data_IF_093398840231
#
_entry.id   IF_093398840231
#
_cell.length_a   1.000
_cell.length_b   1.000
_cell.length_c   1.000
_cell.angle_alpha   90.00
_cell.angle_beta   90.00
_cell.angle_gamma   90.00
#
_symmetry.space_group_name_H-M   'P 1'
#
loop_
_entity.id
_entity.type
_entity.pdbx_description
1 polymer ?
#
# COMPACT_ATOMS: atom_id res chain seq x y z
N UNK A 1 5.91 10.08 -28.61
CA UNK A 1 5.23 9.31 -27.63
C UNK A 1 5.18 7.96 -27.27
N UNK A 2 5.00 7.44 -26.04
CA UNK A 2 5.39 5.78 -26.53
C UNK A 2 4.59 5.31 -27.26
N UNK A 3 4.83 4.27 -28.03
CA UNK A 3 3.06 2.98 -28.69
C UNK A 3 4.09 2.01 -28.35
N UNK A 4 2.95 0.73 -27.71
CA UNK A 4 3.30 -0.80 -27.77
C UNK A 4 2.71 -1.45 -28.19
N UNK A 5 3.11 -2.84 -28.32
CA UNK A 5 2.08 -4.11 -28.89
C UNK A 5 2.77 -5.33 -28.77
N UNK A 6 2.01 -5.87 -28.07
CA UNK A 6 2.28 -7.29 -27.63
C UNK A 6 1.41 -8.33 -28.70
N UNK A 7 2.23 -9.21 -28.29
CA UNK A 7 2.44 -10.67 -29.04
C UNK A 7 2.33 -11.92 -28.19
N UNK A 8 1.06 -12.73 -28.49
CA UNK A 8 1.33 -13.94 -27.13
C UNK A 8 1.40 -15.20 -27.81
N UNK A 9 2.20 -15.82 -28.39
CA UNK A 9 2.08 -17.18 -28.69
C UNK A 9 1.90 -18.57 -27.66
N UNK A 10 0.76 -19.01 -27.82
CA UNK A 10 0.43 -20.83 -27.09
C UNK A 10 0.93 -21.50 -28.15
N UNK A 11 1.87 -22.33 -27.99
CA UNK A 11 1.89 -24.17 -28.33
C UNK A 11 1.75 -24.88 -28.04
N UNK A 12 0.94 -25.75 -28.05
CA UNK A 12 0.40 -27.13 -27.73
C UNK A 12 1.93 -28.34 -27.75
N UNK A 13 2.53 -28.43 -27.04
CA UNK A 13 3.24 -29.41 -26.83
C UNK A 13 3.20 -30.61 -27.24
N UNK A 14 1.85 -31.00 -27.69
CA UNK A 14 1.70 -32.28 -28.57
C UNK A 14 1.52 -32.20 -30.03
N UNK A 15 1.31 -31.10 -30.52
CA UNK A 15 1.20 -31.09 -31.57
C UNK A 15 2.13 -29.93 -32.71
N UNK A 16 2.82 -28.86 -31.41
CA UNK A 16 3.12 -27.74 -32.20
C UNK A 16 2.76 -27.00 -32.78
N UNK A 17 1.08 -27.03 -32.26
CA UNK A 17 0.54 -25.61 -33.70
C UNK A 17 0.63 -25.13 -32.30
N UNK A 18 0.47 -23.51 -33.00
CA UNK A 18 0.45 -22.42 -32.76
C UNK A 18 -0.61 -21.58 -32.51
N UNK A 19 -1.11 -20.80 -31.58
CA UNK A 19 -1.95 -20.05 -31.28
C UNK A 19 -1.34 -17.95 -30.88
N UNK A 20 -1.94 -17.67 -31.59
CA UNK A 20 -0.98 -16.05 -31.67
C UNK A 20 -2.33 -14.94 -31.46
N UNK A 21 -2.16 -13.97 -30.67
CA UNK A 21 -2.90 -13.31 -30.49
C UNK A 21 -2.18 -11.61 -30.70
N UNK A 22 -2.84 -10.27 -31.15
CA UNK A 22 -1.50 -9.16 -31.00
C UNK A 22 -2.93 -8.42 -30.46
N UNK A 23 -2.35 -7.75 -29.69
CA UNK A 23 -3.24 -6.03 -29.31
C UNK A 23 -2.19 -5.07 -29.02
N UNK A 24 -2.70 -3.91 -29.18
CA UNK A 24 -1.64 -2.42 -29.14
C UNK A 24 -2.00 -2.05 -27.30
N UNK A 25 -1.60 -1.25 -26.91
CA UNK A 25 -0.85 -0.65 -25.44
C UNK A 25 -1.58 0.77 -25.46
N UNK A 26 -2.45 1.06 -24.28
CA UNK A 26 -2.26 2.23 -23.46
C UNK A 26 -1.16 2.44 -23.14
N UNK A 27 -0.36 3.64 -22.70
CA UNK A 27 0.67 3.87 -21.63
C UNK A 27 -0.24 4.60 -20.80
N UNK A 28 0.22 4.05 -19.70
CA UNK A 28 -0.22 4.97 -18.09
C UNK A 28 0.96 6.32 -17.63
N UNK A 29 0.54 7.16 -16.75
CA UNK A 29 1.07 7.93 -16.34
C UNK A 29 2.03 7.49 -15.31
N UNK A 30 2.27 6.35 -14.85
CA UNK A 30 3.07 5.34 -13.85
C UNK A 30 4.74 5.80 -13.96
N UNK A 31 5.15 5.67 -14.98
CA UNK A 31 6.62 6.09 -15.51
C UNK A 31 7.06 7.30 -15.33
N UNK A 32 5.89 8.17 -16.85
CA UNK A 32 6.31 9.21 -16.46
C UNK A 32 6.23 9.95 -15.10
N UNK A 33 5.49 9.50 -14.43
CA UNK A 33 5.34 10.31 -12.80
C UNK A 33 6.54 9.87 -12.20
N UNK A 34 6.75 8.49 -12.41
CA UNK A 34 8.40 8.63 -11.54
C UNK A 34 9.57 9.03 -12.05
N UNK A 35 9.20 9.32 -13.09
CA UNK A 35 10.74 10.36 -13.44
C UNK A 35 9.98 12.22 -13.19
N UNK A 36 9.12 12.70 -13.52
CA UNK A 36 8.43 13.99 -12.50
C UNK A 36 8.05 14.39 -11.93
N UNK A 37 7.80 13.39 -10.68
CA UNK A 37 7.17 13.86 -9.37
C UNK A 37 8.73 13.74 -8.21
N UNK A 38 8.70 14.98 -7.73
CA UNK A 38 9.62 15.05 -6.42
C UNK A 38 8.88 15.13 -5.16
N UNK A 39 8.02 14.29 -4.69
CA UNK A 39 7.21 13.86 -3.44
C UNK A 39 8.17 14.53 -2.11
N UNK A 40 7.44 15.83 -1.71
CA UNK A 40 8.30 16.32 -0.43
C UNK A 40 10.04 16.68 -0.58
N UNK A 41 10.38 16.64 -2.14
CA UNK A 41 11.50 16.84 -2.01
C UNK A 41 12.38 15.48 -1.99
N UNK A 42 12.15 14.21 -1.85
CA UNK A 42 12.97 13.02 -1.02
C UNK A 42 13.46 12.47 -2.18
N UNK A 43 13.48 12.71 -3.33
CA UNK A 43 14.23 12.67 -4.51
C UNK A 43 15.83 13.37 -4.42
N UNK A 44 15.81 13.96 -3.50
CA UNK A 44 17.32 14.56 -2.80
C UNK A 44 17.71 14.19 -1.91
N UNK A 45 19.03 13.83 -2.03
CA UNK A 45 20.05 13.64 -2.74
C UNK A 45 19.96 12.28 -2.94
N UNK A 46 19.51 11.95 -4.51
CA UNK A 46 19.83 10.90 -5.10
C UNK A 46 20.10 9.45 -4.74
N UNK A 47 21.28 9.54 -4.31
CA UNK A 47 22.58 8.27 -3.54
C UNK A 47 22.16 8.02 -2.61
N UNK A 48 22.14 8.87 -1.93
CA UNK A 48 22.47 9.05 0.24
C UNK A 48 20.90 7.69 0.67
N UNK A 49 20.26 7.56 -0.59
CA UNK A 49 18.82 6.51 0.28
C UNK A 49 19.35 5.31 0.57
N UNK A 50 18.04 4.29 0.98
CA UNK A 50 18.33 2.76 1.13
C UNK A 50 18.74 2.08 0.18
N UNK A 51 18.28 2.62 -0.85
CA UNK A 51 18.86 1.96 -2.43
C UNK A 51 19.24 3.23 -3.46
N UNK A 52 20.15 2.77 -4.26
CA UNK A 52 20.56 3.22 -5.71
C UNK A 52 19.95 4.00 -6.09
N UNK A 53 19.30 5.15 -6.34
CA UNK A 53 17.98 5.55 -7.43
C UNK A 53 18.60 4.99 -8.85
N UNK A 54 19.50 5.69 -9.45
CA UNK A 54 19.69 5.57 -10.39
C UNK A 54 19.78 3.58 -10.59
N UNK A 55 20.24 2.75 -9.54
CA UNK A 55 20.47 1.90 -10.14
C UNK A 55 18.77 0.59 -10.38
N UNK A 56 17.82 1.76 -9.78
CA UNK A 56 16.53 0.65 -9.59
C UNK A 56 15.59 1.45 -11.01
N UNK A 57 16.50 2.41 -11.47
CA UNK A 57 15.19 3.21 -12.13
C UNK A 57 15.77 3.01 -13.77
N UNK A 58 17.24 2.89 -13.76
CA UNK A 58 17.90 2.98 -15.13
C UNK A 58 18.85 2.11 -15.61
N UNK A 59 18.42 1.59 -16.56
CA UNK A 59 17.59 1.77 -18.05
C UNK A 59 15.94 1.31 -17.34
N UNK A 60 15.35 2.37 -18.27
CA UNK A 60 14.30 2.98 -17.97
C UNK A 60 13.30 1.56 -18.62
N UNK A 61 13.73 1.48 -19.77
CA UNK A 61 13.23 -0.35 -20.73
C UNK A 61 13.10 -0.94 -19.25
N UNK A 62 14.29 -1.61 -19.10
CA UNK A 62 14.59 -3.25 -18.05
C UNK A 62 14.18 -2.83 -16.91
N UNK A 63 14.11 -1.64 -16.27
CA UNK A 63 13.63 -1.49 -14.88
C UNK A 63 12.59 -0.91 -14.61
N UNK A 64 11.56 0.36 -15.09
CA UNK A 64 10.82 0.39 -15.55
C UNK A 64 9.36 -0.09 -15.58
N UNK A 65 9.75 -0.54 -17.27
CA UNK A 65 9.05 -1.94 -17.56
C UNK A 65 9.34 -3.06 -18.05
N UNK A 66 10.31 -3.22 -17.07
CA UNK A 66 11.13 -4.29 -16.86
C UNK A 66 10.54 -5.82 -16.65
N UNK A 67 9.73 -5.65 -16.30
CA UNK A 67 8.69 -6.96 -15.55
C UNK A 67 7.22 -6.67 -16.89
N UNK A 68 6.29 -8.14 -16.86
CA UNK A 68 4.93 -8.14 -17.33
C UNK A 68 3.87 -8.70 -16.31
N UNK A 69 2.52 -8.25 -16.31
CA UNK A 69 1.97 -8.89 -15.45
C UNK A 69 0.49 -9.14 -16.16
N UNK A 70 0.05 -10.64 -15.68
CA UNK A 70 -1.20 -10.85 -16.30
C UNK A 70 -2.47 -11.01 -15.80
N UNK A 71 -3.98 -10.33 -15.89
CA UNK A 71 -4.75 -10.41 -15.33
C UNK A 71 -5.91 -11.56 -16.28
N UNK A 72 -6.44 -11.44 -15.22
CA UNK A 72 -7.94 -12.50 -15.41
C UNK A 72 -9.33 -11.74 -15.97
N UNK A 73 -9.35 -10.45 -16.20
CA UNK A 73 -10.18 -9.61 -16.76
C UNK A 73 -9.60 -8.68 -17.16
N UNK A 74 -10.16 -8.15 -17.77
CA UNK A 74 -9.79 -6.47 -18.85
C UNK A 74 -9.31 -5.54 -17.30
N UNK A 75 -8.71 -4.33 -17.64
CA UNK A 75 -8.34 -3.38 -17.03
C UNK A 75 -9.18 -2.55 -17.85
N UNK A 76 -9.25 -1.44 -16.83
CA UNK A 76 -10.40 0.21 -17.11
C UNK A 76 -8.65 0.37 -17.99
N UNK A 77 -9.30 1.26 -19.12
CA UNK A 77 -8.14 1.82 -19.81
C UNK A 77 -7.99 3.51 -19.38
N UNK A 78 -7.74 3.74 -18.79
CA UNK A 78 -7.21 5.09 -18.42
C UNK A 78 -5.43 5.24 -17.79
N UNK A 79 -4.83 6.14 -18.29
CA UNK A 79 -3.54 6.58 -18.25
C UNK A 79 -3.44 7.03 -16.47
N UNK A 80 -4.13 7.30 -16.44
CA UNK A 80 -4.36 7.41 -14.45
C UNK A 80 -4.62 6.61 -13.44
N UNK A 81 -5.33 5.38 -13.77
CA UNK A 81 -5.53 3.93 -13.40
C UNK A 81 -3.97 3.07 -13.34
N UNK A 82 -3.26 3.45 -12.72
CA UNK A 82 -1.74 2.54 -12.56
C UNK A 82 -2.12 1.45 -11.36
N UNK A 83 -2.83 1.62 -10.80
CA UNK A 83 -2.97 0.23 -9.94
C UNK A 83 -4.19 -0.81 -10.06
N UNK A 84 -3.99 -1.90 -10.02
CA UNK A 84 -4.59 -3.05 -10.51
C UNK A 84 -5.66 -3.14 -9.53
N UNK A 85 -7.14 -3.40 -9.85
CA UNK A 85 -7.67 -3.78 -8.52
C UNK A 85 -7.44 -4.95 -7.91
N UNK A 86 -7.59 -5.18 -6.48
CA UNK A 86 -7.65 -6.22 -5.94
C UNK A 86 -7.99 -7.68 -6.07
N UNK A 87 -9.65 -7.36 -6.82
CA UNK A 87 -10.22 -8.47 -7.25
C UNK A 87 -10.06 -8.55 -8.60
N UNK A 88 -9.00 -8.26 -9.40
CA UNK A 88 -9.01 -8.82 -10.28
C UNK A 88 -7.63 -9.44 -10.52
N UNK A 89 -7.70 -11.00 -10.93
CA UNK A 89 -6.94 -12.14 -10.32
C UNK A 89 -6.11 -12.06 -11.24
N UNK A 90 -4.31 -12.00 -10.36
CA UNK A 90 -3.30 -12.17 -11.23
C UNK A 90 -2.99 -13.63 -11.25
N UNK A 91 -2.79 -13.60 -13.21
CA UNK A 91 -2.84 -15.38 -13.16
C UNK A 91 -1.00 -15.34 -13.58
N UNK A 92 -0.21 -14.83 -13.94
CA UNK A 92 0.73 -14.62 -14.34
C UNK A 92 1.64 -13.58 -14.16
N UNK A 93 3.07 -13.67 -14.29
CA UNK A 93 4.05 -12.29 -13.88
C UNK A 93 5.23 -12.64 -14.27
N UNK A 94 6.20 -11.83 -15.05
CA UNK A 94 7.06 -12.00 -15.15
C UNK A 94 8.31 -10.78 -14.75
N UNK A 95 9.69 -11.27 -14.42
CA UNK A 95 10.69 -10.05 -14.34
C UNK A 95 11.54 -9.83 -15.36
N UNK A 96 12.64 -9.20 -15.22
CA UNK A 96 13.49 -9.02 -16.37
C UNK A 96 14.87 -9.85 -15.89
N UNK A 97 14.57 -10.85 -15.14
CA UNK A 97 15.45 -11.86 -14.99
C UNK A 97 15.03 -13.53 -14.82
N UNK A 98 15.26 -14.54 -15.25
CA UNK A 98 15.15 -15.56 -15.20
C UNK A 98 14.02 -16.50 -13.99
N UNK A 99 13.48 -16.70 -13.84
CA UNK A 99 12.63 -17.50 -12.40
C UNK A 99 13.93 -18.81 -12.31
N UNK A 100 14.38 -18.74 -10.91
CA UNK A 100 14.46 -19.25 -10.09
C UNK A 100 13.72 -20.04 -9.03
N UNK A 101 12.58 -20.24 -9.36
CA UNK A 101 11.54 -20.45 -8.03
C UNK A 101 10.53 -21.55 -9.05
N UNK A 102 9.84 -22.40 -7.96
CA UNK A 102 8.81 -23.41 -8.70
C UNK A 102 7.31 -22.66 -8.69
N UNK A 103 7.69 -21.30 -8.54
CA UNK A 103 6.29 -20.40 -8.67
C UNK A 103 5.49 -20.54 -9.53
N UNK A 104 4.18 -20.99 -9.92
CA UNK A 104 3.60 -21.46 -10.90
C UNK A 104 3.11 -20.26 -11.84
N UNK A 105 3.24 -19.15 -10.95
CA UNK A 105 2.44 -17.82 -11.61
C UNK A 105 3.50 -17.01 -12.35
N UNK A 106 5.01 -17.34 -11.67
CA UNK A 106 6.49 -16.72 -12.24
C UNK A 106 7.19 -17.20 -13.89
N UNK A 107 7.17 -16.35 -14.86
CA UNK A 107 7.42 -16.63 -16.07
C UNK A 107 9.02 -15.94 -16.49
N UNK A 108 9.83 -16.65 -16.85
CA UNK A 108 11.48 -16.05 -17.29
C UNK A 108 11.34 -15.14 -18.17
N UNK A 109 12.09 -14.23 -17.83
CA UNK A 109 12.71 -13.06 -19.53
C UNK A 109 13.60 -14.55 -19.99
N UNK A 110 13.50 -14.36 -21.28
CA UNK A 110 14.57 -14.69 -22.20
C UNK A 110 15.80 -13.47 -22.65
N UNK A 111 16.73 -13.56 -22.11
CA UNK A 111 17.54 -12.83 -21.94
C UNK A 111 18.32 -12.88 -23.74
N UNK A 112 18.02 -13.67 -23.96
CA UNK A 112 18.54 -13.36 -25.72
C UNK A 112 17.54 -12.64 -26.39
N UNK A 113 16.26 -12.88 -26.57
CA UNK A 113 15.52 -12.30 -27.48
C UNK A 113 15.14 -10.99 -26.90
N UNK A 114 15.22 -10.68 -25.54
CA UNK A 114 15.00 -9.04 -25.03
C UNK A 114 16.32 -8.02 -25.14
N UNK A 115 16.01 -7.14 -26.16
CA UNK A 115 17.10 -6.58 -26.67
C UNK A 115 16.30 -5.18 -26.72
N UNK A 116 17.54 -3.83 -26.94
CA UNK A 116 17.26 -2.81 -27.80
C UNK A 116 17.15 -2.94 -28.86
N UNK A 117 15.61 -2.01 -29.61
CA UNK A 117 15.30 -2.27 -31.21
C UNK A 117 15.29 -0.75 -31.92
N UNK A 118 15.71 -0.15 -33.13
CA UNK A 118 15.13 1.14 -33.32
C UNK A 118 14.13 1.57 -32.61
N UNK A 119 14.35 2.80 -31.95
CA UNK A 119 13.97 3.72 -30.85
C UNK A 119 12.74 3.46 -30.40
N UNK A 120 13.51 2.07 -29.61
CA UNK A 120 12.88 1.45 -28.24
C UNK A 120 13.06 -0.31 -27.50
N UNK A 121 12.59 -0.70 -27.53
CA UNK A 121 12.75 -2.22 -27.16
C UNK A 121 12.00 -3.52 -26.87
N UNK A 122 12.65 -4.62 -27.23
CA UNK A 122 11.70 -5.65 -27.37
C UNK A 122 11.51 -6.17 -26.33
N UNK A 123 11.01 -6.78 -25.40
CA UNK A 123 10.81 -7.75 -24.27
C UNK A 123 10.56 -8.86 -24.44
N UNK A 124 11.11 -10.03 -24.10
CA UNK A 124 10.51 -11.16 -24.10
C UNK A 124 9.90 -12.50 -23.32
N UNK A 125 9.26 -12.91 -22.42
CA UNK A 125 8.95 -14.00 -22.04
C UNK A 125 8.77 -15.38 -22.25
N UNK A 126 8.78 -16.34 -21.45
CA UNK A 126 9.04 -17.64 -21.11
C UNK A 126 8.25 -17.78 -20.32
N UNK A 127 7.28 -18.69 -20.71
CA UNK A 127 6.12 -19.22 -19.55
C UNK A 127 5.89 -20.80 -19.50
N UNK A 128 6.48 -21.79 -18.80
CA UNK A 128 6.41 -23.43 -19.28
C UNK A 128 5.26 -24.16 -19.04
N UNK A 129 4.89 -24.96 -19.41
CA UNK A 129 3.58 -25.74 -18.92
C UNK A 129 3.07 -25.68 -17.67
N UNK A 130 3.85 -25.78 -16.44
CA UNK A 130 3.26 -25.14 -15.43
C UNK A 130 3.19 -23.77 -14.98
N UNK A 131 3.36 -23.00 -15.76
CA UNK A 131 3.15 -21.51 -15.44
C UNK A 131 2.50 -20.43 -16.16
N UNK A 132 1.58 -19.85 -15.29
CA UNK A 132 0.77 -18.46 -16.16
C UNK A 132 -0.25 -19.32 -16.46
N UNK A 133 -0.85 -20.38 -15.71
CA UNK A 133 -1.84 -21.38 -16.24
C UNK A 133 -3.28 -20.34 -15.68
N UNK A 134 -4.51 -20.22 -16.49
CA UNK A 134 -5.31 -19.59 -16.61
C UNK A 134 -5.99 -18.76 -17.59
N UNK A 135 -6.93 -17.89 -17.03
CA UNK A 135 -7.59 -17.29 -18.71
C UNK A 135 -7.66 -15.79 -18.17
N UNK A 136 -6.33 -15.21 -19.56
CA UNK A 136 -6.20 -13.65 -19.22
C UNK A 136 -6.61 -12.78 -20.51
N UNK A 137 -7.02 -11.84 -20.24
CA UNK A 137 -7.60 -10.81 -20.85
C UNK A 137 -7.16 -9.43 -20.50
N UNK A 138 -6.10 -9.25 -20.10
CA UNK A 138 -5.18 -8.05 -20.19
C UNK A 138 -4.09 -8.59 -19.58
N UNK A 139 -2.76 -7.45 -20.23
CA UNK A 139 -1.69 -7.46 -19.98
C UNK A 139 -1.47 -6.23 -19.47
N UNK A 140 -0.17 -5.85 -18.54
CA UNK A 140 0.58 -4.54 -17.93
C UNK A 140 2.10 -4.53 -17.89
N UNK A 141 2.84 -3.92 -19.08
CA UNK A 141 4.05 -3.59 -18.51
C UNK A 141 4.29 -3.08 -16.78
N UNK A 142 4.97 -3.53 -15.95
CA UNK A 142 5.55 -2.93 -15.09
C UNK A 142 6.92 -2.82 -14.37
N UNK A 143 7.36 -2.32 -13.29
CA UNK A 143 8.78 -2.36 -12.74
C UNK A 143 9.27 -3.91 -12.45
N UNK A 144 10.61 -3.77 -12.87
CA UNK A 144 11.11 -4.97 -12.98
C UNK A 144 10.98 -6.14 -11.77
N UNK A 145 10.89 -5.73 -10.38
CA UNK A 145 10.60 -6.12 -9.44
C UNK A 145 8.96 -6.29 -8.56
N UNK A 146 7.71 -5.34 -9.98
CA UNK A 146 6.79 -5.69 -9.91
C UNK A 146 6.62 -6.98 -10.32
N UNK A 147 7.50 -7.38 -11.56
CA UNK A 147 7.34 -8.44 -11.93
C UNK A 147 7.91 -9.71 -11.14
N UNK A 148 8.81 -9.64 -9.82
CA UNK A 148 8.97 -10.15 -9.01
C UNK A 148 7.79 -11.31 -8.85
N UNK A 149 6.82 -10.45 -7.84
CA UNK A 149 6.04 -11.14 -6.87
C UNK A 149 4.46 -10.38 -7.04
N UNK A 150 4.45 -9.47 -8.25
CA UNK A 150 3.21 -8.25 -7.99
C UNK A 150 3.47 -8.09 -6.65
N UNK A 151 2.25 -8.36 -5.69
CA UNK A 151 2.12 -7.96 -4.46
C UNK A 151 2.35 -9.04 -3.36
N UNK A 152 2.73 -9.73 -3.39
CA UNK A 152 4.05 -10.76 -2.89
C UNK A 152 3.75 -12.17 -3.73
N UNK A 153 4.10 -13.53 -3.20
CA UNK A 153 3.62 -14.72 -2.78
C UNK A 153 4.93 -15.41 -1.85
N UNK A 154 4.47 -16.91 -1.71
CA UNK A 154 5.63 -17.59 -0.74
C UNK A 154 6.68 -17.53 -0.60
N UNK A 155 7.46 -17.15 -2.01
CA UNK A 155 9.03 -17.18 -1.53
C UNK A 155 9.51 -14.98 -1.80
N UNK A 156 8.78 -14.12 -2.16
CA UNK A 156 8.82 -12.60 -2.35
C UNK A 156 7.75 -12.19 -1.97
N UNK A 157 7.57 -10.60 -1.04
CA UNK A 157 6.78 -9.99 -0.70
C UNK A 157 8.38 -8.22 -1.04
N UNK A 158 9.10 -8.34 -0.47
CA UNK A 158 10.48 -7.57 -0.41
C UNK A 158 9.97 -6.60 -1.88
N UNK A 159 10.26 -6.91 -3.04
CA UNK A 159 9.77 -6.71 -4.51
C UNK A 159 8.73 -5.54 -4.73
N UNK A 160 7.57 -6.14 -4.15
CA UNK A 160 6.69 -5.19 -3.88
C UNK A 160 6.46 -3.55 -3.52
N UNK A 161 7.42 -3.73 -2.08
CA UNK A 161 7.69 -2.72 -1.70
C UNK A 161 8.89 -1.75 -1.30
N UNK A 162 9.48 -1.05 -2.30
CA UNK A 162 10.83 -0.33 -2.48
C UNK A 162 11.14 1.07 -1.69
N UNK A 163 11.59 0.87 -0.45
CA UNK A 163 11.88 1.98 0.35
C UNK A 163 13.19 2.88 -0.64
N UNK A 164 12.75 3.83 -1.09
CA UNK A 164 13.92 4.93 -2.05
C UNK A 164 14.55 5.87 -1.64
N UNK A 165 13.74 6.20 -0.73
CA UNK A 165 14.74 7.38 0.56
C UNK A 165 14.38 7.45 1.98
N UNK A 166 15.01 7.65 3.30
CA UNK A 166 14.75 8.10 4.49
C UNK A 166 15.50 8.99 4.91
N UNK A 167 15.01 10.34 5.48
CA UNK A 167 15.68 10.99 5.76
C UNK A 167 14.72 11.60 7.07
N UNK A 168 15.81 12.24 7.77
CA UNK A 168 15.80 12.28 9.52
C UNK A 168 15.69 13.60 10.00
N UNK A 169 14.89 14.17 10.65
CA UNK A 169 15.32 15.77 11.14
C UNK A 169 14.71 15.51 12.76
N UNK A 170 15.24 16.57 12.83
CA UNK A 170 15.21 16.97 14.68
C UNK A 170 14.34 17.59 15.17
N UNK A 171 13.20 17.92 15.48
CA UNK A 171 12.41 18.45 16.04
C UNK A 171 11.86 18.33 17.27
N UNK A 172 10.50 19.12 18.07
CA UNK A 172 10.27 18.87 18.91
C UNK A 172 8.99 17.90 19.11
N UNK A 173 8.40 17.56 20.22
CA UNK A 173 7.52 17.29 20.47
C UNK A 173 6.08 16.86 19.92
N UNK A 174 5.36 18.27 19.97
CA UNK A 174 4.37 18.59 19.56
C UNK A 174 4.26 17.96 17.86
N UNK A 175 5.44 18.60 17.28
CA UNK A 175 5.66 18.11 15.64
C UNK A 175 5.60 16.41 15.84
N UNK A 176 5.93 15.90 16.71
CA UNK A 176 5.84 14.17 16.27
C UNK A 176 4.78 13.90 16.80
N UNK A 177 3.72 14.48 18.05
CA UNK A 177 2.24 14.42 17.44
C UNK A 177 1.49 14.86 16.47
N UNK A 178 1.42 15.39 15.54
CA UNK A 178 0.85 15.92 14.72
C UNK A 178 1.36 14.61 13.34
N UNK A 179 2.50 14.60 13.39
CA UNK A 179 2.76 13.60 12.39
C UNK A 179 2.15 11.88 12.67
N UNK A 180 2.67 11.43 13.94
CA UNK A 180 2.18 10.16 14.38
C UNK A 180 0.42 10.28 14.03
N UNK A 181 -0.16 12.01 14.68
CA UNK A 181 -1.65 11.35 14.65
C UNK A 181 -2.41 11.38 12.97
N UNK A 182 -1.53 11.68 12.50
CA UNK A 182 -2.22 11.73 10.81
C UNK A 182 -2.62 10.83 10.28
N UNK A 183 -4.42 11.10 9.93
CA UNK A 183 -5.35 10.60 9.62
C UNK A 183 -5.85 10.31 7.99
N UNK A 184 -5.30 11.49 7.66
CA UNK A 184 -5.66 11.96 6.12
C UNK A 184 -5.22 12.96 5.47
N UNK A 185 -4.95 12.85 4.27
CA UNK A 185 -3.95 13.76 3.08
C UNK A 185 -4.53 14.85 2.51
N UNK A 186 -4.42 15.89 2.31
CA UNK A 186 -5.59 16.65 1.31
C UNK A 186 -3.76 17.25 0.62
N UNK A 187 -4.16 16.42 -1.14
CA UNK A 187 -2.75 16.78 -1.72
C UNK A 187 -2.52 18.09 -2.42
N UNK A 188 -4.24 18.74 -2.74
CA UNK A 188 -4.57 19.63 -3.37
C UNK A 188 -4.16 20.68 -2.62
N UNK A 189 -4.54 20.96 -1.19
CA UNK A 189 -4.18 21.58 -0.65
C UNK A 189 -3.08 21.86 0.39
N UNK A 190 -2.40 20.70 -0.11
CA UNK A 190 -0.62 20.30 0.61
C UNK A 190 -0.98 20.51 1.91
N UNK A 191 -2.04 19.45 2.73
CA UNK A 191 -1.76 19.75 4.00
C UNK A 191 -2.51 18.34 4.72
N UNK A 192 -2.24 18.33 5.93
CA UNK A 192 -2.83 16.68 6.05
C UNK A 192 -3.77 17.36 7.79
N UNK A 193 -4.87 15.91 7.72
CA UNK A 193 -5.52 16.16 9.39
C UNK A 193 -4.50 15.04 9.82
N UNK A 194 -4.44 15.66 11.46
CA UNK A 194 -4.11 14.82 12.42
C UNK A 194 -5.06 14.70 13.56
N UNK A 195 -5.26 13.97 14.22
CA UNK A 195 -6.20 12.88 15.27
C UNK A 195 -5.10 12.81 16.34
N UNK A 196 -5.43 13.47 17.50
CA UNK A 196 -4.67 12.79 18.39
C UNK A 196 -6.03 12.97 19.94
N UNK A 197 -5.42 11.90 20.74
CA UNK A 197 -6.54 12.01 21.92
C UNK A 197 -5.17 12.24 23.10
N UNK A 198 -5.91 13.01 23.92
CA UNK A 198 -4.80 13.70 24.80
C UNK A 198 -5.39 13.38 26.55
N UNK A 199 -4.27 13.49 27.18
CA UNK A 199 -4.70 13.02 28.83
C UNK A 199 -5.64 13.34 29.50
N UNK A 200 -6.33 14.87 29.06
CA UNK A 200 -7.47 15.23 29.76
C UNK A 200 -8.80 14.63 29.19
N UNK A 201 -8.72 13.29 28.06
CA UNK A 201 -9.80 13.11 27.33
C UNK A 201 -10.26 13.94 26.56
N UNK A 202 -9.59 15.20 26.16
CA UNK A 202 -10.07 15.61 24.49
C UNK A 202 -9.57 15.26 23.54
N UNK A 203 -10.05 15.45 22.10
CA UNK A 203 -9.09 14.91 21.05
C UNK A 203 -8.63 16.35 20.54
N UNK A 204 -7.83 16.15 19.86
CA UNK A 204 -6.93 17.31 19.36
C UNK A 204 -7.44 16.87 18.09
N UNK A 205 -7.32 17.77 17.18
CA UNK A 205 -8.03 17.72 15.53
C UNK A 205 -7.46 19.23 15.11
N UNK A 206 -6.17 18.38 14.52
CA UNK A 206 -4.75 19.68 13.58
C UNK A 206 -4.73 19.41 11.82
N UNK A 207 -4.99 21.02 11.59
CA UNK A 207 -4.93 21.17 10.23
C UNK A 207 -3.41 21.24 9.88
N UNK A 208 -2.49 20.83 9.16
CA UNK A 208 -0.99 20.85 8.99
C UNK A 208 -0.70 21.03 7.70
N UNK A 209 -0.15 22.13 7.39
CA UNK A 209 0.16 22.59 6.24
C UNK A 209 1.70 21.34 5.80
N UNK A 210 1.30 21.04 4.93
CA UNK A 210 2.88 20.05 4.23
C UNK A 210 2.97 20.35 2.61
N UNK A 211 4.66 20.68 2.46
CA UNK A 211 5.23 20.56 1.48
C UNK A 211 5.79 19.81 0.31
N UNK A 212 4.11 18.91 -0.20
CA UNK A 212 4.49 17.52 -1.12
C UNK A 212 5.23 17.97 -2.27
N UNK A 213 4.59 19.21 -2.78
CA UNK A 213 5.16 19.71 -4.30
C UNK A 213 5.75 21.05 -4.55
N UNK A 214 5.43 21.89 -3.54
CA UNK A 214 5.87 23.44 -3.61
C UNK A 214 6.39 23.68 -2.39
N UNK A 215 7.32 24.12 -1.94
CA UNK A 215 8.11 24.74 -0.73
C UNK A 215 8.00 26.61 -1.60
N UNK A 216 8.08 26.93 0.33
CA UNK A 216 7.97 28.41 0.73
C UNK A 216 9.33 28.76 0.42
N UNK A 217 9.65 30.00 0.26
CA UNK A 217 11.01 30.24 -0.21
C UNK A 217 12.01 30.44 1.19
N UNK A 218 11.77 30.17 2.20
CA UNK A 218 12.17 29.80 3.72
C UNK A 218 12.19 28.31 4.36
N UNK A 219 11.68 27.42 3.27
CA UNK A 219 10.83 26.29 3.79
C UNK A 219 12.42 25.09 3.50
N UNK A 220 12.69 24.60 4.57
CA UNK A 220 13.49 23.63 4.28
C UNK A 220 13.36 22.28 3.94
N UNK A 221 13.69 20.77 3.10
CA UNK A 221 13.27 20.08 2.87
C UNK A 221 13.10 19.23 3.45
N UNK A 222 13.95 18.93 5.01
CA UNK A 222 13.99 18.26 5.92
C UNK A 222 12.93 18.92 6.64
N UNK A 223 12.72 20.30 7.13
CA UNK A 223 12.12 20.93 8.33
C UNK A 223 10.79 20.14 8.11
N UNK A 224 10.05 21.21 9.26
CA UNK A 224 8.39 21.49 8.94
C UNK A 224 8.72 22.91 8.41
N UNK A 225 7.60 23.15 7.39
CA UNK A 225 7.47 24.54 6.49
C UNK A 225 6.78 24.98 7.67
N UNK A 226 7.17 26.23 7.62
CA UNK A 226 6.55 27.22 9.20
C UNK A 226 4.87 27.29 8.93
N UNK A 227 4.34 26.79 10.01
CA UNK A 227 3.34 26.06 9.71
C UNK A 227 2.14 27.27 10.17
N UNK A 228 0.78 27.67 9.56
CA UNK A 228 -0.17 27.68 9.98
C UNK A 228 -1.02 26.48 10.35
N UNK A 229 -0.83 25.97 12.10
CA UNK A 229 -1.88 25.16 12.22
C UNK A 229 -2.73 25.50 12.83
N UNK A 230 -3.98 25.01 12.41
CA UNK A 230 -5.37 25.29 13.02
C UNK A 230 -5.44 24.25 13.81
N UNK A 231 -5.56 24.09 15.28
CA UNK A 231 -5.93 23.18 16.35
C UNK A 231 -7.66 23.44 17.11
N UNK A 232 -8.00 22.39 16.89
CA UNK A 232 -9.40 22.21 17.16
C UNK A 232 -9.58 21.37 18.52
N UNK A 233 -10.56 21.19 19.22
CA UNK A 233 -10.22 20.45 20.48
C UNK A 233 -12.04 19.83 20.21
N UNK A 234 -12.23 18.88 20.61
CA UNK A 234 -13.08 17.98 20.93
C UNK A 234 -13.51 17.59 22.35
N UNK A 235 -14.55 17.52 23.04
CA UNK A 235 -14.42 16.03 24.42
C UNK A 235 -15.31 15.74 24.47
N UNK A 236 -15.28 14.52 23.75
CA UNK A 236 -16.03 13.57 24.35
C UNK A 236 -16.31 12.81 25.53
N UNK A 237 -17.28 12.58 25.57
CA UNK A 237 -18.15 11.87 27.14
C UNK A 237 -17.89 10.48 27.39
N UNK A 238 -17.80 9.75 26.26
CA UNK A 238 -18.49 8.16 25.95
C UNK A 238 -17.29 7.71 25.78
N UNK A 239 -16.32 8.54 24.62
CA UNK A 239 -15.26 7.63 23.59
C UNK A 239 -14.01 6.69 24.44
N UNK A 240 -13.79 7.57 25.65
CA UNK A 240 -12.66 7.24 26.43
C UNK A 240 -13.18 6.36 27.64
N UNK A 241 -13.16 5.07 27.33
CA UNK A 241 -13.55 3.84 28.34
C UNK A 241 -12.75 3.94 29.49
N UNK A 242 -11.48 4.18 29.35
CA UNK A 242 -10.37 4.49 30.89
C UNK A 242 -10.13 5.79 30.94
N UNK A 243 -9.56 6.21 32.09
CA UNK A 243 -8.76 7.59 32.60
C UNK A 243 -7.99 7.88 31.43
N UNK A 244 -7.17 6.74 30.66
CA UNK A 244 -5.87 6.66 29.73
C UNK A 244 -6.09 6.64 28.67
N UNK A 245 -6.53 7.59 27.61
CA UNK A 245 -7.05 8.09 26.43
C UNK A 245 -5.94 7.07 25.32
N UNK A 246 -5.73 5.83 25.26
CA UNK A 246 -4.61 5.24 25.00
C UNK A 246 -4.96 3.89 23.64
N UNK A 247 -5.47 2.99 24.07
CA UNK A 247 -6.04 1.74 23.24
C UNK A 247 -7.13 2.41 22.11
N UNK A 248 -7.05 3.02 21.49
CA UNK A 248 -7.85 3.85 20.45
C UNK A 248 -7.08 3.85 18.96
N UNK A 249 -8.19 4.37 17.58
CA UNK A 249 -7.87 4.30 16.70
C UNK A 249 -8.49 5.38 15.46
N UNK A 250 -7.56 6.23 14.85
CA UNK A 250 -8.42 7.30 14.15
C UNK A 250 -8.61 7.00 12.78
N UNK A 251 -9.31 6.52 11.73
CA UNK A 251 -9.39 6.88 10.31
C UNK A 251 -10.30 7.36 9.38
N UNK A 252 -9.84 7.65 8.10
CA UNK A 252 -10.57 8.51 7.56
C UNK A 252 -11.30 7.38 6.63
N UNK A 253 -12.87 7.82 7.09
CA UNK A 253 -13.92 6.67 6.17
C UNK A 253 -14.08 7.66 4.58
N UNK A 254 -13.62 8.27 4.38
CA UNK A 254 -13.68 8.62 2.62
C UNK A 254 -15.18 9.08 2.55
N UNK A 255 -16.05 9.30 3.66
CA UNK A 255 -17.15 9.55 3.43
C UNK A 255 -17.89 10.95 3.94
N UNK A 256 -16.77 11.87 4.01
CA UNK A 256 -17.11 13.25 4.92
C UNK A 256 -16.96 12.58 6.52
N UNK A 257 -16.47 11.83 6.89
CA UNK A 257 -15.94 11.76 8.30
C UNK A 257 -15.11 10.94 8.61
N UNK A 258 -14.40 11.52 10.18
CA UNK A 258 -13.28 10.46 10.57
C UNK A 258 -14.03 9.62 11.62
N UNK A 259 -13.47 8.01 11.44
CA UNK A 259 -13.96 7.34 12.26
C UNK A 259 -12.61 6.85 13.35
N UNK A 260 -13.04 7.19 15.12
CA UNK A 260 -12.29 6.90 16.02
C UNK A 260 -12.63 5.26 16.78
N UNK A 261 -12.37 4.54 17.03
CA UNK A 261 -12.64 3.13 17.95
C UNK A 261 -11.73 2.98 18.84
N UNK A 262 -12.12 2.95 20.25
CA UNK A 262 -11.66 2.65 21.27
C UNK A 262 -12.05 1.58 22.18
N UNK A 263 -11.11 0.97 22.47
CA UNK A 263 -11.04 -0.34 23.57
C UNK A 263 -10.92 -0.18 25.39
N UNK A 264 -11.43 -0.99 26.44
CA UNK A 264 -11.11 -0.18 27.81
C UNK A 264 -9.23 -0.69 27.86
N UNK A 265 -9.11 -1.92 27.27
CA UNK A 265 -8.05 -2.54 27.29
C UNK A 265 -7.34 -2.98 25.79
N UNK A 266 -6.02 -3.07 26.39
CA UNK A 266 -5.30 -3.18 24.75
C UNK A 266 -5.93 -4.93 23.94
N UNK A 267 -6.14 -5.65 24.82
CA UNK A 267 -6.59 -6.51 24.22
C UNK A 267 -7.39 -6.98 24.93
N UNK A 268 -8.81 -8.03 24.01
CA UNK A 268 -9.54 -9.04 24.86
C UNK A 268 -10.34 -10.54 24.83
N UNK A 269 -9.50 -11.05 25.62
CA UNK A 269 -9.59 -12.52 25.54
C UNK A 269 -10.23 -13.58 25.86
N UNK A 270 -11.37 -12.56 26.70
CA UNK A 270 -12.53 -13.45 27.08
C UNK A 270 -14.45 -12.68 27.25
N UNK A 271 -15.10 -13.23 26.94
CA UNK A 271 -16.28 -12.51 26.62
C UNK A 271 -16.78 -11.59 25.27
N UNK A 272 -17.56 -10.62 25.87
CA UNK A 272 -17.91 -9.67 24.51
C UNK A 272 -16.68 -8.64 24.50
N UNK A 273 -16.49 -8.52 22.84
CA UNK A 273 -15.67 -7.15 23.04
C UNK A 273 -16.65 -5.44 22.76
N UNK A 274 -15.93 -4.64 23.88
CA UNK A 274 -16.64 -3.68 23.68
C UNK A 274 -16.00 -2.69 23.15
N UNK A 275 -16.37 -1.82 21.91
CA UNK A 275 -15.90 -1.22 21.25
C UNK A 275 -16.61 0.21 21.28
N UNK A 276 -16.01 1.77 22.00
CA UNK A 276 -15.92 3.22 22.00
C UNK A 276 -16.06 3.07 20.62
N UNK A 277 -16.81 4.19 20.14
CA UNK A 277 -16.73 4.74 19.00
C UNK A 277 -17.10 6.07 18.87
N UNK A 278 -16.78 7.11 17.90
CA UNK A 278 -16.51 8.35 17.66
C UNK A 278 -17.09 8.32 16.03
N UNK A 279 -18.12 9.44 15.53
CA UNK A 279 -18.00 9.46 14.04
C UNK A 279 -17.89 10.98 13.88
N UNK A 280 -16.65 11.83 13.76
CA UNK A 280 -16.55 13.23 13.65
C UNK A 280 -16.48 13.72 12.20
N UNK A 281 -17.93 14.51 12.02
CA UNK A 281 -18.15 14.86 10.55
C UNK A 281 -16.75 16.32 10.57
N UNK A 282 -15.90 16.08 9.24
CA UNK A 282 -14.86 16.71 8.87
C UNK A 282 -15.03 18.71 8.79
N UNK A 283 -16.45 18.50 8.51
CA UNK A 283 -16.66 19.99 7.88
C UNK A 283 -16.48 20.85 9.29
N UNK A 284 -17.21 20.23 10.16
CA UNK A 284 -17.43 21.46 11.41
C UNK A 284 -17.16 20.64 12.60
N UNK A 285 -16.56 19.67 12.59
CA UNK A 285 -15.86 18.20 13.89
C UNK A 285 -17.01 18.43 14.81
N UNK A 286 -18.71 18.56 14.24
CA UNK A 286 -19.37 17.67 15.09
C UNK A 286 -19.41 16.76 15.26
N UNK A 287 -20.00 15.68 16.38
CA UNK A 287 -19.17 14.28 16.85
C UNK A 287 -20.63 13.53 17.56
N UNK A 288 -20.73 12.43 16.74
CA UNK A 288 -21.82 11.18 17.65
C UNK A 288 -20.59 10.43 18.24
N UNK A 289 -21.38 9.24 19.68
CA UNK A 289 -20.30 8.69 20.10
C UNK A 289 -21.78 7.45 20.49
N UNK A 290 -21.04 6.30 20.18
CA UNK A 290 -21.61 5.32 20.60
C UNK A 290 -20.94 3.95 21.00
N UNK A 291 -21.35 3.03 21.66
CA UNK A 291 -20.68 1.49 22.44
C UNK A 291 -21.40 0.47 21.94
N UNK A 292 -20.46 -0.37 21.02
CA UNK A 292 -20.75 -1.48 20.43
C UNK A 292 -20.38 -2.46 21.56
N UNK A 293 -21.00 -3.74 21.74
CA UNK A 293 -21.31 -4.98 22.26
C UNK A 293 -21.34 -6.01 21.76
N UNK A 294 -20.21 -6.76 20.86
CA UNK A 294 -19.61 -7.28 19.81
C UNK A 294 -19.74 -8.55 20.97
N UNK A 295 -21.13 -9.41 20.50
CA UNK A 295 -21.39 -10.92 20.70
C UNK A 295 -20.53 -12.10 20.94
N UNK A 296 -19.75 -12.57 22.05
CA UNK A 296 -18.29 -13.53 21.33
C UNK A 296 -17.43 -13.05 20.74
N UNK A 297 -17.01 -11.89 20.54
CA UNK A 297 -16.21 -11.22 19.69
C UNK A 297 -14.72 -11.16 20.84
N UNK A 298 -13.57 -11.76 20.17
CA UNK A 298 -12.24 -10.93 21.25
C UNK A 298 -11.59 -10.42 20.10
N UNK A 299 -10.67 -9.64 20.68
CA UNK A 299 -9.70 -8.71 20.10
C UNK A 299 -8.25 -8.87 20.30
N UNK A 300 -7.51 -8.30 19.54
CA UNK A 300 -6.18 -8.41 19.68
C UNK A 300 -6.25 -6.85 19.65
N UNK A 301 -4.87 -5.88 20.25
CA UNK A 301 -4.60 -4.03 19.92
C UNK A 301 -5.23 -3.74 18.57
N UNK A 302 -6.17 -2.86 18.45
CA UNK A 302 -6.85 -2.17 17.18
C UNK A 302 -6.11 -0.74 17.17
N UNK A 303 -5.02 -0.78 17.66
CA UNK A 303 -4.12 0.40 17.66
C UNK A 303 -3.97 1.09 19.46
N UNK A 304 -2.61 1.79 19.44
CA UNK A 304 -2.14 2.57 20.62
C UNK A 304 -1.58 4.03 20.34
N UNK A 305 -2.05 4.75 21.97
CA UNK A 305 -1.42 6.00 21.26
C UNK A 305 -0.46 6.44 22.46
N UNK A 306 0.36 7.50 23.10
CA UNK A 306 1.38 7.36 24.51
C UNK A 306 0.44 7.64 25.55
N UNK A 307 0.58 7.01 27.28
CA UNK A 307 -0.55 6.85 27.98
C UNK A 307 -0.64 8.54 28.71
N UNK A 308 1.12 9.21 28.67
CA UNK A 308 1.09 10.46 29.66
C UNK A 308 2.42 11.22 28.17
N UNK A 309 2.35 12.58 28.70
CA UNK A 309 3.28 13.49 28.48
C UNK A 309 5.09 12.82 28.43
N UNK A 310 5.47 11.74 29.23
CA UNK A 310 6.36 11.30 29.44
C UNK A 310 7.34 10.50 28.19
N UNK A 311 6.06 9.81 28.26
CA UNK A 311 6.37 8.49 26.83
C UNK A 311 6.71 9.59 25.55
N UNK A 312 7.15 8.36 24.69
CA UNK A 312 7.71 8.82 22.93
C UNK A 312 6.54 8.68 22.42
N UNK A 313 6.37 9.99 21.99
CA UNK A 313 5.55 10.41 21.35
C UNK A 313 5.24 9.89 19.89
N UNK A 314 5.02 8.34 19.86
CA UNK A 314 4.03 7.53 18.47
C UNK A 314 3.08 6.83 18.78
N UNK A 315 2.13 6.52 17.41
CA UNK A 315 1.48 5.23 17.93
C UNK A 315 1.77 4.06 17.25
N UNK A 316 0.82 2.63 17.46
CA UNK A 316 0.59 1.50 17.17
C UNK A 316 -0.60 1.78 16.12
N UNK A 317 -0.60 1.20 14.91
CA UNK A 317 -1.72 0.89 14.05
C UNK A 317 -2.06 -0.95 13.89
N UNK A 318 -3.00 -1.02 14.91
CA UNK A 318 -3.45 -2.42 14.98
C UNK A 318 -4.51 -2.60 14.47
N UNK A 319 -5.40 -2.19 13.44
CA UNK A 319 -6.70 -1.88 12.56
C UNK A 319 -6.57 -1.25 11.33
N UNK A 320 -7.42 -1.29 10.72
CA UNK A 320 -7.44 -0.46 9.40
C UNK A 320 -9.03 -0.24 9.08
N UNK A 321 -9.45 0.70 8.33
CA UNK A 321 -10.62 1.04 7.53
C UNK A 321 -10.61 0.93 6.03
N UNK A 322 -11.48 0.07 5.80
CA UNK A 322 -11.41 0.09 4.16
C UNK A 322 -12.79 0.08 3.33
N UNK A 323 -13.42 1.41 3.34
CA UNK A 323 -14.96 1.58 2.97
C UNK A 323 -15.27 1.58 4.45
N UNK A 324 -16.83 0.64 4.13
CA UNK A 324 -17.47 1.05 5.63
C UNK A 324 -16.84 0.01 6.56
N UNK A 325 -16.02 -1.04 6.04
CA UNK A 325 -15.69 -1.79 7.31
C UNK A 325 -14.02 -1.43 8.03
N UNK A 326 -14.11 -1.69 9.50
CA UNK A 326 -13.05 -2.14 9.91
C UNK A 326 -12.47 -3.22 10.08
N UNK A 327 -10.94 -3.38 10.13
CA UNK A 327 -10.31 -4.61 9.70
C UNK A 327 -9.51 -4.45 11.13
N UNK A 328 -9.76 -5.36 11.88
CA UNK A 328 -8.62 -5.86 13.28
C UNK A 328 -8.80 -7.37 13.64
N UNK A 329 -7.13 -7.94 14.35
CA UNK A 329 -7.39 -8.83 14.36
C UNK A 329 -8.22 -9.91 15.52
N UNK A 330 -8.49 -10.98 15.60
CA UNK A 330 -9.34 -11.31 16.76
C UNK A 330 -8.15 -12.02 17.93
N UNK A 331 -8.28 -12.20 18.54
CA UNK A 331 -7.26 -12.09 20.48
C UNK A 331 -6.86 -13.39 19.77
N UNK A 332 -7.01 -14.93 19.06
CA UNK A 332 -6.07 -16.17 18.49
C UNK A 332 -4.82 -15.72 18.02
N UNK A 333 -5.19 -14.48 17.17
CA UNK A 333 -4.82 -14.36 15.80
C UNK A 333 -4.56 -15.10 14.62
N UNK A 334 -5.99 -15.97 14.56
CA UNK A 334 -6.02 -17.05 13.34
C UNK A 334 -7.16 -16.24 12.59
N UNK A 335 -7.41 -14.97 12.56
CA UNK A 335 -8.77 -14.39 12.09
C UNK A 335 -8.94 -13.32 12.19
N UNK A 336 -9.00 -11.99 11.28
CA UNK A 336 -9.76 -11.29 11.31
C UNK A 336 -10.95 -10.82 11.10
N UNK A 337 -11.39 -9.45 11.58
CA UNK A 337 -13.12 -9.53 11.78
C UNK A 337 -12.98 -8.22 10.69
N UNK A 338 -14.08 -8.09 10.24
CA UNK A 338 -14.54 -7.34 9.54
C UNK A 338 -15.50 -7.07 9.93
N UNK A 339 -15.67 -5.65 10.40
CA UNK A 339 -16.97 -5.06 11.39
C UNK A 339 -17.75 -3.83 10.20
N UNK A 340 -18.87 -3.51 10.17
CA UNK A 340 -19.49 -2.81 9.72
C UNK A 340 -19.46 -1.65 10.65
N UNK A 341 -18.65 -0.32 10.27
CA UNK A 341 -18.68 0.75 10.96
C UNK A 341 -19.97 1.59 11.24
N UNK A 342 -20.93 1.53 10.32
CA UNK A 342 -22.34 2.07 10.45
C UNK A 342 -23.80 0.97 11.10
N UNK A 343 -23.21 -0.40 11.04
CA UNK A 343 -24.24 -1.07 11.61
C UNK A 343 -22.89 -2.51 12.25
N UNK A 344 -22.55 -2.34 13.46
CA UNK A 344 -21.78 -3.40 14.13
C UNK A 344 -22.17 -4.76 14.09
N UNK A 345 -23.67 -5.03 14.22
CA UNK A 345 -24.04 -6.29 13.63
C UNK A 345 -24.00 -7.13 12.69
N UNK A 346 -23.26 -6.44 11.69
CA UNK A 346 -22.50 -7.06 10.60
C UNK A 346 -21.48 -7.01 10.80
N UNK A 347 -21.06 -8.29 11.25
CA UNK A 347 -19.24 -8.33 11.78
C UNK A 347 -19.01 -9.69 11.03
N UNK A 348 -18.41 -10.03 10.12
CA UNK A 348 -17.81 -11.41 10.03
C UNK A 348 -16.27 -11.57 10.13
N UNK A 349 -15.80 -12.92 10.38
CA UNK A 349 -14.53 -13.44 10.75
C UNK A 349 -14.39 -14.01 9.46
N UNK A 350 -13.11 -13.35 8.88
CA UNK A 350 -12.29 -13.93 7.78
C UNK A 350 -11.46 -14.53 8.25
N UNK A 351 -11.48 -16.22 8.51
CA UNK A 351 -10.31 -16.90 9.05
C UNK A 351 -9.14 -17.02 8.67
N UNK A 352 -8.34 -17.11 8.94
CA UNK A 352 -6.85 -17.19 8.58
C UNK A 352 -6.01 -19.03 8.49
N UNK A 353 -5.48 -19.39 7.62
CA UNK A 353 -5.06 -21.02 7.41
C UNK A 353 -4.23 -21.22 8.89
N UNK A 354 -3.13 -20.42 10.10
CA UNK A 354 -2.71 -20.72 11.02
C UNK A 354 -2.66 -19.18 11.86
N UNK A 355 -2.48 -19.46 13.10
CA UNK A 355 -1.99 -18.35 13.86
C UNK A 355 -0.91 -17.52 13.35
N UNK A 356 -1.18 -16.00 13.11
CA UNK A 356 0.02 -14.80 12.75
C UNK A 356 0.62 -14.17 13.70
N UNK A 357 1.71 -13.58 13.12
CA UNK A 357 2.95 -12.70 14.52
C UNK A 357 2.58 -11.47 13.61
N UNK A 358 1.54 -10.63 13.21
CA UNK A 358 1.66 -9.50 12.18
C UNK A 358 1.55 -8.21 13.62
N UNK A 359 1.70 -8.29 15.06
CA UNK A 359 1.28 -7.28 15.91
C UNK A 359 3.33 -6.74 16.51
N UNK A 360 4.06 -7.58 15.84
CA UNK A 360 5.70 -7.39 16.06
C UNK A 360 6.06 -7.19 14.40
N UNK A 361 7.08 -6.45 14.56
CA UNK A 361 8.32 -6.31 13.11
C UNK A 361 9.58 -5.60 13.42
N UNK A 362 10.18 -5.41 12.76
CA UNK A 362 11.96 -4.93 12.64
C UNK A 362 10.85 -3.40 12.49
N UNK A 363 11.31 -2.33 13.19
CA UNK A 363 11.22 -1.15 13.05
C UNK A 363 10.10 -0.01 12.70
N UNK A 364 9.07 -0.96 13.16
CA UNK A 364 7.50 -0.62 12.68
C UNK A 364 6.74 -0.77 13.61
N UNK A 365 5.84 0.31 13.66
CA UNK A 365 4.44 0.33 14.79
C UNK A 365 3.10 0.54 13.53
N UNK A 366 3.37 -0.39 12.41
CA UNK A 366 2.61 -0.60 11.38
C UNK A 366 1.54 -1.67 11.34
N UNK A 367 0.80 -2.14 11.67
CA UNK A 367 0.81 -3.47 11.69
C UNK A 367 -0.23 -4.01 10.29
N UNK A 368 -1.34 -3.26 10.31
CA UNK A 368 -2.34 -2.56 9.38
C UNK A 368 -1.97 -1.84 8.43
N UNK A 369 -2.33 -1.56 7.25
CA UNK A 369 -2.66 -0.63 6.33
C UNK A 369 -2.96 -1.03 4.82
N UNK A 370 -3.58 -0.33 4.50
CA UNK A 370 -4.17 0.11 2.82
C UNK A 370 -2.51 -0.19 2.08
N UNK A 371 -2.93 -1.01 0.91
CA UNK A 371 -1.66 -0.97 0.08
C UNK A 371 -2.39 -1.41 -1.31
N UNK A 372 -2.37 -0.32 -2.26
CA UNK A 372 -3.39 0.25 -2.96
C UNK A 372 -5.29 -0.37 -2.53
N UNK A 373 -5.66 -1.07 -2.99
CA UNK A 373 -7.13 -1.14 -2.36
C UNK A 373 -7.34 -2.60 -1.39
N UNK A 374 -5.47 -3.48 -1.08
CA UNK A 374 -5.90 -4.08 0.01
C UNK A 374 -5.57 -3.91 1.27
N UNK A 375 -6.49 -4.93 2.17
CA UNK A 375 -6.32 -4.50 3.85
C UNK A 375 -4.48 -5.25 3.64
N UNK A 376 -3.73 -4.81 3.66
CA UNK A 376 -2.25 -5.08 3.93
C UNK A 376 -1.31 -5.55 5.48
N UNK A 377 -0.94 -6.61 5.73
CA UNK A 377 -0.04 -7.21 7.15
C UNK A 377 1.09 -7.21 6.72
N UNK A 378 2.34 -7.84 7.65
CA UNK A 378 4.08 -8.14 7.26
C UNK A 378 3.60 -9.51 6.57
N UNK A 379 2.58 -10.83 6.62
CA UNK A 379 2.12 -12.15 6.20
C UNK A 379 1.78 -12.41 5.46
N UNK A 380 0.57 -11.65 4.75
CA UNK A 380 -0.89 -11.50 4.24
C UNK A 380 -1.44 -10.22 4.00
N UNK A 381 -1.95 -10.31 3.07
CA UNK A 381 -2.83 -9.50 2.03
C UNK A 381 -4.40 -9.79 2.20
N UNK A 382 -5.73 -8.84 1.99
CA UNK A 382 -7.17 -9.77 2.16
C UNK A 382 -7.78 -8.32 1.07
N UNK A 383 -8.25 -8.69 -0.40
CA UNK A 383 -8.80 -8.50 -1.54
C UNK A 383 -9.85 -7.41 -1.06
N UNK A 384 -10.23 -6.68 -2.18
CA UNK A 384 -11.63 -6.75 -2.27
C UNK A 384 -13.04 -7.97 -1.87
N UNK A 385 -12.79 -9.16 -2.34
CA UNK A 385 -13.49 -10.18 -1.79
C UNK A 385 -13.46 -10.80 -0.75
N UNK A 386 -12.71 -10.42 0.54
CA UNK A 386 -12.61 -10.86 1.46
C UNK A 386 -11.25 -12.04 1.18
N UNK A 387 -10.46 -12.64 0.04
CA UNK A 387 -9.97 -13.59 0.22
C UNK A 387 -8.39 -13.04 0.66
N UNK A 388 -7.75 -13.92 1.36
CA UNK A 388 -6.35 -13.58 2.43
C UNK A 388 -5.71 -14.76 1.04
N UNK A 389 -3.95 -14.02 1.00
CA UNK A 389 -3.46 -13.78 0.16
C UNK A 389 -2.26 -14.16 1.29
N UNK A 390 -1.38 -15.24 1.51
CA UNK A 390 -0.01 -15.30 2.25
C UNK A 390 1.23 -14.95 1.40
N UNK A 391 1.85 -14.15 1.99
CA UNK A 391 2.78 -13.55 1.56
C UNK A 391 4.15 -14.23 2.31
N UNK A 392 5.32 -14.26 1.71
CA UNK A 392 6.93 -14.38 2.35
C UNK A 392 6.34 -12.60 3.63
N UNK A 393 7.20 -12.96 4.68
CA UNK A 393 7.03 -11.72 5.58
C UNK A 393 7.90 -10.70 5.09
N UNK A 394 7.30 -9.34 5.24
CA UNK A 394 7.89 -7.86 4.82
C UNK A 394 7.58 -7.30 6.18
N UNK A 395 8.75 -6.20 6.58
CA UNK A 395 8.19 -5.09 7.66
C UNK A 395 8.57 -3.46 6.73
N UNK A 396 7.15 -3.23 7.19
CA UNK A 396 7.22 -1.63 6.64
C UNK A 396 7.73 -1.07 7.66
N UNK A 397 9.37 -1.05 7.55
CA UNK A 397 10.55 -0.33 8.21
C UNK A 397 10.16 0.82 8.63
N UNK A 398 10.70 1.59 10.03
CA UNK A 398 10.33 3.25 9.94
C UNK A 398 8.55 4.11 9.69
N UNK A 399 7.37 2.94 9.55
CA UNK A 399 6.15 3.29 9.01
C UNK A 399 5.60 3.76 10.53
N UNK A 400 4.89 4.30 11.10
CA UNK A 400 3.69 4.53 11.79
C UNK A 400 2.49 5.56 11.39
N UNK A 401 2.48 5.86 9.96
CA UNK A 401 1.53 6.48 10.17
C UNK A 401 0.90 5.55 8.72
N UNK A 402 -0.29 5.98 7.29
CA UNK A 402 -1.16 5.74 6.70
C UNK A 402 -0.30 6.31 5.28
N UNK A 403 0.13 5.10 4.21
CA UNK A 403 0.57 5.28 3.53
C UNK A 403 -0.08 6.79 2.36
N UNK A 404 0.32 7.61 2.03
CA UNK A 404 -0.18 8.40 1.65
C UNK A 404 0.67 7.91 -0.41
N UNK A 405 -0.67 7.68 -0.96
CA UNK A 405 -0.03 7.46 -2.78
C UNK A 405 0.12 8.91 -3.50
N UNK A 406 1.26 9.02 -4.34
CA UNK A 406 1.62 10.21 -5.01
C UNK A 406 2.04 9.33 -5.96
N UNK A 407 1.22 9.71 -7.47
CA UNK A 407 1.66 8.93 -8.51
C UNK A 407 2.14 7.04 -8.49
N UNK A 408 3.43 6.73 -8.69
CA UNK A 408 3.98 5.18 -7.89
C UNK A 408 4.75 5.37 -7.30
N UNK A 409 4.35 6.61 -6.31
CA UNK A 409 5.21 6.57 -5.13
C UNK A 409 4.17 6.77 -3.71
N UNK A 410 4.83 6.45 -2.58
CA UNK A 410 4.36 6.30 -1.22
C UNK A 410 4.88 6.82 -0.37
N UNK A 411 4.33 7.95 0.49
CA UNK A 411 4.92 8.80 1.67
C UNK A 411 4.86 8.26 2.87
N UNK A 412 5.09 8.21 3.88
CA UNK A 412 5.50 7.38 5.00
C UNK A 412 6.02 8.58 5.90
N UNK A 413 5.81 8.70 7.51
CA UNK A 413 6.52 9.21 8.16
C UNK A 413 6.70 7.89 9.69
N UNK A 414 7.84 8.19 10.08
CA UNK A 414 8.31 8.02 11.32
C UNK A 414 8.42 8.67 12.60
N UNK A 415 8.28 8.43 14.19
CA UNK A 415 8.59 9.20 14.65
C UNK A 415 9.50 8.49 15.91
N UNK A 416 10.35 9.31 16.54
CA UNK A 416 11.39 8.55 17.87
C UNK A 416 11.82 9.77 18.40
N UNK A 417 11.14 9.20 20.20
CA UNK A 417 11.44 10.65 20.62
C UNK A 417 12.15 9.29 21.90
N UNK A 418 13.28 9.76 22.36
CA UNK A 418 13.96 9.35 23.52
C UNK A 418 14.81 10.15 24.09
N UNK A 419 14.69 10.13 25.29
CA UNK A 419 16.05 10.98 26.35
C UNK A 419 16.00 12.62 25.57
N UNK A 420 15.02 12.91 25.48
CA UNK A 420 14.89 14.50 24.68
C UNK A 420 15.45 14.75 23.45
N UNK A 421 15.83 13.59 22.82
CA UNK A 421 16.06 13.66 21.06
C UNK A 421 14.68 13.60 20.46
N UNK A 422 14.07 14.17 19.65
CA UNK A 422 12.87 14.03 18.87
C UNK A 422 13.15 14.36 17.77
N UNK A 423 13.08 12.86 16.92
CA UNK A 423 13.33 12.85 15.57
C UNK A 423 12.05 12.55 14.86
N UNK A 424 11.81 12.95 13.32
CA UNK A 424 11.16 12.76 12.85
C UNK A 424 11.47 12.52 11.83
N UNK A 425 10.93 10.75 11.05
CA UNK A 425 11.62 10.51 9.50
C UNK A 425 10.06 10.70 8.47
N UNK A 426 10.94 11.22 7.50
CA UNK A 426 10.02 10.87 6.31
C UNK A 426 10.44 10.08 5.29
N UNK A 427 9.88 9.45 4.82
CA UNK A 427 9.87 7.64 3.88
C UNK A 427 9.42 7.93 2.83
N UNK A 428 10.28 7.87 1.53
CA UNK A 428 9.88 7.51 0.24
C UNK A 428 9.87 6.13 -0.29
N UNK A 429 8.80 5.25 -0.49
CA UNK A 429 8.47 3.82 -0.84
C UNK A 429 8.28 4.56 -2.96
N UNK A 430 8.34 3.44 -3.19
CA UNK A 430 7.98 2.77 -4.49
C UNK A 430 7.13 2.05 -4.55
N UNK A 431 5.86 1.87 -4.85
CA UNK A 431 4.80 0.86 -5.38
C UNK A 431 5.13 -0.02 -6.93
N UNK A 432 6.40 -0.60 -6.87
CA UNK A 432 6.93 -1.29 -7.99
C UNK A 432 5.47 -2.13 -9.15
N UNK A 433 4.49 -2.53 -8.46
CA UNK A 433 3.72 -3.16 -9.38
C UNK A 433 2.56 -1.96 -10.12
N UNK A 434 3.07 -1.12 -9.98
CA UNK A 434 2.56 -0.25 -11.21
C UNK A 434 2.16 -0.86 -12.43
N UNK A 435 0.82 -0.41 -13.28
CA UNK A 435 0.13 -0.44 -14.44
C UNK A 435 1.26 0.33 -15.32
N UNK A 436 2.25 0.46 -15.96
CA UNK A 436 3.31 0.88 -16.60
C UNK A 436 2.49 1.00 -18.04
N UNK A 437 1.75 0.35 -18.54
CA UNK A 437 0.88 0.04 -19.39
C UNK A 437 -0.05 -1.03 -19.72
N UNK A 438 -1.37 -0.46 -20.15
CA UNK A 438 -2.48 -1.26 -20.33
C UNK A 438 -2.59 -1.82 -21.49
N UNK A 439 -2.80 -3.06 -21.82
CA UNK A 439 -2.71 -3.77 -23.00
C UNK A 439 -4.52 -4.94 -22.77
N UNK A 440 -5.41 -4.63 -23.28
CA UNK A 440 -6.83 -5.31 -23.17
C UNK A 440 -6.48 -6.22 -24.15
N UNK A 441 -6.95 -7.30 -24.51
CA UNK A 441 -6.84 -8.54 -25.55
C UNK A 441 -8.18 -8.11 -26.06
N UNK A 442 -8.07 -8.44 -27.29
CA UNK A 442 -9.50 -8.41 -27.91
C UNK A 442 -10.31 -9.51 -27.87
N UNK A 443 -10.00 -10.33 -27.31
CA UNK A 443 -10.90 -12.00 -27.05
C UNK A 443 -9.91 -12.63 -25.39
N UNK A 444 -10.71 -12.82 -24.49
CA UNK A 444 -9.77 -13.72 -22.94
C UNK A 444 -9.25 -14.92 -24.10
N UNK A 445 -7.92 -15.39 -23.61
CA UNK A 445 -7.09 -16.67 -24.25
C UNK A 445 -6.98 -17.28 -22.82
N UNK A 446 -7.47 -19.08 -23.00
CA UNK A 446 -7.11 -20.12 -22.14
C UNK A 446 -5.33 -20.67 -22.25
N UNK A 447 -4.73 -20.19 -21.00
CA UNK A 447 -3.41 -20.91 -21.08
C UNK A 447 -3.35 -22.12 -20.35
N UNK A 448 -3.48 -23.57 -20.97
CA UNK A 448 -3.29 -24.28 -20.05
C UNK A 448 -2.23 -25.51 -19.65
N UNK A 449 -2.06 -26.33 -19.25
CA UNK A 449 -0.74 -27.13 -18.78
C UNK A 449 -0.22 -28.17 -19.83
N UNK A 450 -0.77 -27.89 -20.95
CA UNK A 450 -0.26 -28.74 -22.35
C UNK A 450 -0.14 -27.53 -23.79
N UNK A 451 -0.11 -26.26 -23.05
CA UNK A 451 0.91 -25.24 -23.34
C UNK A 451 1.94 -24.67 -22.82
N UNK A 452 2.98 -24.30 -23.98
CA UNK A 452 3.74 -22.91 -23.96
C UNK A 452 3.54 -21.57 -23.55
N UNK A 453 3.79 -20.80 -23.06
CA UNK A 453 3.38 -19.15 -23.72
C UNK A 453 4.62 -18.56 -23.88
N UNK A 454 4.71 -17.60 -24.89
CA UNK A 454 5.82 -16.53 -25.19
C UNK A 454 5.05 -15.34 -25.44
N UNK A 455 5.59 -14.16 -24.40
CA UNK A 455 5.06 -13.19 -24.98
C UNK A 455 5.98 -12.19 -25.56
N UNK A 456 6.08 -11.54 -26.23
CA UNK A 456 6.76 -10.67 -26.59
C UNK A 456 5.94 -8.96 -26.87
N UNK A 457 6.58 -8.09 -26.34
CA UNK A 457 5.94 -6.84 -26.20
C UNK A 457 7.14 -5.75 -26.77
N UNK A 458 6.74 -4.95 -27.49
CA UNK A 458 7.65 -4.23 -27.67
C UNK A 458 7.29 -2.37 -27.54
N UNK A 459 7.89 -1.64 -27.25
CA UNK A 459 7.17 -0.34 -26.81
C UNK A 459 8.36 0.27 -27.74
N UNK A 460 7.99 1.28 -28.53
CA UNK A 460 8.68 2.38 -29.45
C UNK A 460 8.45 3.67 -29.10
N UNK A 461 9.25 4.64 -29.70
CA UNK A 461 9.44 5.90 -29.46
C UNK A 461 8.65 6.85 -30.40
N UNK A 462 7.00 7.18 -31.06
CA UNK A 462 6.81 8.00 -31.95
C UNK A 462 7.74 9.00 -31.94
N UNK A 463 8.40 9.66 -33.37
CA UNK A 463 8.62 10.70 -33.92
C UNK A 463 7.80 12.16 -33.30
#
# INVERSE_FOLDING_TARGET
>A
MLKGKSVIELTDVRTNKKEIYEDENLITNAVPDLLRLNPSGLMYPLDNGTVQFKDEIFPIANKCYGGILLFENPLEEDPNKIIAPSDNPIIGYASNDVNDTDNSKRGSANLTESKPIDRGYKFVWDFSTSQGNGRISSLALTHYRGGKSFYGNSYDRESGILMLNKVSTKTDKAVLSYYAGLVEVNLKDQSFYSIWPMPDRQIQIAKIKESFFNIGLNDTILGMPTQDVEVNYIKPEKFFPSRYSINCSFHDGEDGYWYGFSTEGETNSRGNAEIYTIKIKKEDFSFTEDKWVLENVQLQSIGRYPSSENESHYRTIGSVVRGKYLYCLNYKKNGVYKININNPVDITLINLENEVDILRGEYTNQYFYKYGDYVATRQFLIDKNDNVIYTANVDMKFLTTPLINIGPFMIGYDTDAGYGNYTLYKLLFLQTQYLGTINNLSSPILKTADKTMKITYTLTEEE
#
